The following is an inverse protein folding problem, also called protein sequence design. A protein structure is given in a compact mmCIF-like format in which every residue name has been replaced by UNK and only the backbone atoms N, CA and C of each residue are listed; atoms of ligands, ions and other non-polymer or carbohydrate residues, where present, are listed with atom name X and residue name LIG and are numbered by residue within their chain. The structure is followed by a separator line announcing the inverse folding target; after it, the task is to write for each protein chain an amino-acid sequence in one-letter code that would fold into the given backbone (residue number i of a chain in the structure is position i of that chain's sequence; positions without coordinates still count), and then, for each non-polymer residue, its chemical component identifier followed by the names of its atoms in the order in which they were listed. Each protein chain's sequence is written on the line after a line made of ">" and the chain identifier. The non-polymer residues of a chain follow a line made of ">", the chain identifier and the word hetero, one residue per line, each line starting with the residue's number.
data_IF_677749718023
#
_entry.id   IF_677749718023
#
_cell.length_a   1.000
_cell.length_b   1.000
_cell.length_c   1.000
_cell.angle_alpha   90.00
_cell.angle_beta   90.00
_cell.angle_gamma   90.00
#
_symmetry.space_group_name_H-M   'P 1'
#
loop_
_entity.id
_entity.type
_entity.pdbx_description
1 polymer ?
#
# COMPACT_ATOMS: atom_id res chain seq x y z
N UNK A 1 -11.42 3.46 -13.14
CA UNK A 1 -12.04 4.20 -11.64
C UNK A 1 -11.25 5.63 -11.64
N UNK A 2 -11.63 6.54 -10.77
CA UNK A 2 -11.81 7.82 -11.50
C UNK A 2 -10.08 8.23 -10.33
N UNK A 3 -9.55 7.34 -10.23
CA UNK A 3 -8.05 7.48 -8.97
C UNK A 3 -6.80 7.75 -10.23
N UNK A 4 -5.89 9.00 -10.23
CA UNK A 4 -4.61 9.25 -10.81
C UNK A 4 -3.75 8.43 -10.55
N UNK A 5 -3.11 7.51 -10.66
CA UNK A 5 -2.09 6.41 -10.26
C UNK A 5 -0.70 7.53 -10.62
N UNK A 6 -0.21 8.03 -9.54
CA UNK A 6 1.35 9.00 -9.88
C UNK A 6 2.57 7.52 -9.92
N UNK A 7 2.40 6.67 -9.29
CA UNK A 7 3.37 5.78 -8.58
C UNK A 7 2.91 4.33 -8.21
N UNK A 8 3.30 2.98 -8.25
CA UNK A 8 2.82 2.27 -7.74
C UNK A 8 4.33 1.40 -7.25
N UNK A 9 4.43 0.84 -6.69
CA UNK A 9 5.61 -0.27 -6.17
C UNK A 9 5.38 -0.82 -4.94
N UNK A 10 6.47 -2.20 -4.79
CA UNK A 10 5.97 -2.85 -3.48
C UNK A 10 7.66 -3.69 -3.47
N UNK A 11 7.27 -4.79 -2.41
CA UNK A 11 8.11 -5.85 -2.19
C UNK A 11 7.18 -6.66 -2.11
N UNK A 12 7.99 -8.36 -1.77
CA UNK A 12 6.92 -9.27 -1.85
C UNK A 12 5.67 -9.36 -0.57
N UNK A 13 5.94 -8.88 0.49
CA UNK A 13 5.09 -9.12 1.19
C UNK A 13 4.20 -7.30 1.26
N UNK A 14 4.12 -6.35 0.59
CA UNK A 14 3.28 -5.31 0.30
C UNK A 14 3.51 -4.45 -0.39
N UNK A 15 2.09 -3.57 -1.03
CA UNK A 15 2.51 -2.56 -1.87
C UNK A 15 2.11 -0.96 -1.14
N UNK A 16 2.55 -0.23 -2.33
CA UNK A 16 2.59 1.06 -1.75
C UNK A 16 2.11 1.81 -3.16
N UNK A 17 1.30 2.81 -2.98
CA UNK A 17 0.27 3.29 -4.12
C UNK A 17 0.01 4.56 -3.84
N UNK A 18 0.27 5.54 -5.02
CA UNK A 18 0.32 6.94 -4.69
C UNK A 18 -0.37 7.41 -5.95
N UNK A 19 -1.53 7.98 -5.19
CA UNK A 19 -2.14 8.26 -6.01
C UNK A 19 -3.22 9.24 -5.50
N UNK A 20 -3.73 10.76 -6.84
CA UNK A 20 -4.46 11.38 -6.66
C UNK A 20 -5.99 10.79 -6.63
N UNK A 21 -6.72 11.00 -5.33
CA UNK A 21 -7.86 10.84 -4.81
C UNK A 21 -9.22 11.43 -5.76
N UNK A 22 -10.08 10.90 -6.21
CA UNK A 22 -10.95 11.94 -7.10
C UNK A 22 -12.07 11.77 -5.90
N UNK A 23 -12.39 12.39 -6.07
CA UNK A 23 -13.88 13.32 -5.53
C UNK A 23 -14.77 12.77 -5.22
N UNK A 24 -15.10 11.93 -6.12
CA UNK A 24 -16.17 10.74 -6.25
C UNK A 24 -16.03 9.62 -6.04
N UNK A 25 -15.04 8.90 -5.04
CA UNK A 25 -14.90 7.69 -4.60
C UNK A 25 -14.08 7.77 -3.23
N UNK A 26 -14.64 6.64 -2.58
CA UNK A 26 -14.02 7.04 -1.64
C UNK A 26 -12.36 6.12 -1.12
N UNK A 27 -11.81 6.01 0.10
CA UNK A 27 -10.48 5.57 0.05
C UNK A 27 -10.83 4.01 0.80
N UNK A 28 -11.66 3.57 1.00
CA UNK A 28 -12.32 2.08 0.96
C UNK A 28 -12.74 1.87 0.08
N UNK A 29 -13.84 2.49 -1.08
CA UNK A 29 -13.58 1.77 -2.41
C UNK A 29 -12.83 1.81 -3.38
N UNK A 30 -11.85 2.25 -3.18
CA UNK A 30 -10.40 2.41 -3.79
C UNK A 30 -9.69 1.68 -3.78
N UNK A 31 -9.67 0.98 -2.14
CA UNK A 31 -9.21 -0.42 -1.69
C UNK A 31 -9.55 -1.89 -2.10
N UNK A 32 -11.24 -1.25 -1.81
CA UNK A 32 -11.70 -2.64 -2.40
C UNK A 32 -11.37 -3.04 -3.50
N UNK A 33 -11.76 -2.28 -4.76
CA UNK A 33 -11.37 -2.43 -6.12
C UNK A 33 -10.05 -3.37 -6.57
N UNK A 34 -9.01 -2.70 -5.64
CA UNK A 34 -7.66 -3.07 -6.39
C UNK A 34 -7.30 -4.38 -5.74
N UNK A 35 -7.81 -4.09 -4.56
CA UNK A 35 -7.79 -5.37 -3.74
C UNK A 35 -9.00 -6.88 -4.61
N UNK A 36 -9.76 -6.76 -4.51
CA UNK A 36 -10.75 -7.84 -5.71
C UNK A 36 -9.63 -7.88 -6.95
N UNK A 37 -9.83 -6.81 -7.63
CA UNK A 37 -8.92 -6.79 -9.10
C UNK A 37 -7.64 -7.59 -9.50
N UNK A 38 -6.74 -7.37 -8.44
CA UNK A 38 -5.27 -7.94 -8.05
C UNK A 38 -5.22 -9.29 -7.70
N UNK A 39 -6.60 -9.68 -6.61
CA UNK A 39 -6.64 -11.24 -6.01
C UNK A 39 -7.01 -12.27 -6.99
N UNK A 40 -7.98 -11.25 -7.92
CA UNK A 40 -8.37 -12.13 -9.46
C UNK A 40 -7.66 -12.44 -10.03
N UNK A 41 -6.97 -11.76 -10.32
CA UNK A 41 -5.43 -11.79 -11.30
C UNK A 41 -4.98 -12.80 -11.06
N UNK A 42 -3.96 -12.60 -9.94
CA UNK A 42 -2.96 -13.59 -9.50
C UNK A 42 -3.41 -15.10 -9.10
N UNK A 43 -4.82 -15.16 -8.62
CA UNK A 43 -5.53 -16.40 -9.13
C UNK A 43 -5.49 -17.15 -10.59
N UNK A 44 -5.43 -16.29 -11.24
CA UNK A 44 -5.57 -17.15 -12.44
C UNK A 44 -3.37 -17.23 -13.19
N UNK A 45 -2.66 -16.78 -12.07
CA UNK A 45 -0.99 -17.28 -12.12
C UNK A 45 -0.76 -18.48 -11.97
N UNK A 46 -1.45 -19.62 -11.48
CA UNK A 46 -1.05 -20.26 -10.74
C UNK A 46 -1.68 -20.77 -9.50
N UNK A 47 -1.63 -22.79 -10.06
CA UNK A 47 -2.66 -23.05 -8.94
C UNK A 47 -2.27 -23.20 -7.00
N UNK A 48 -0.76 -22.60 -7.26
CA UNK A 48 -0.33 -21.97 -5.80
C UNK A 48 -0.67 -20.99 -5.27
N UNK A 49 -1.56 -19.95 -6.07
CA UNK A 49 -2.02 -18.90 -6.24
C UNK A 49 -3.61 -19.09 -5.63
N UNK A 50 -4.31 -19.75 -5.32
CA UNK A 50 -5.59 -20.58 -5.24
C UNK A 50 -6.14 -20.11 -4.03
N UNK A 51 -5.72 -19.66 -3.05
CA UNK A 51 -5.42 -19.14 -2.02
C UNK A 51 -5.19 -18.11 -1.82
N UNK A 52 -5.12 -17.75 -2.63
CA UNK A 52 -4.43 -15.99 -1.94
C UNK A 52 -5.74 -14.77 -1.70
N UNK A 53 -5.28 -14.18 -0.41
CA UNK A 53 -5.55 -13.44 0.19
C UNK A 53 -5.08 -12.09 0.51
N UNK A 54 -5.62 -10.49 0.59
CA UNK A 54 -4.86 -9.84 0.77
C UNK A 54 -5.73 -9.54 2.40
N UNK A 55 -4.23 -8.96 3.17
CA UNK A 55 -4.80 -8.84 5.10
C UNK A 55 -5.76 -7.88 4.68
N UNK A 56 -6.91 -7.57 5.86
CA UNK A 56 -7.81 -6.81 5.99
C UNK A 56 -7.21 -5.05 6.04
N UNK A 57 -6.22 -4.82 6.90
CA UNK A 57 -6.23 -3.93 6.70
C UNK A 57 -5.31 -3.61 6.17
N UNK A 58 -4.80 -2.18 6.00
CA UNK A 58 -4.16 -1.13 5.43
C UNK A 58 -3.69 0.54 5.78
N UNK A 59 -2.96 1.26 5.59
CA UNK A 59 -2.45 2.08 5.78
C UNK A 59 -2.72 3.08 4.65
N UNK A 60 -2.85 4.19 5.35
CA UNK A 60 -2.93 5.02 4.54
C UNK A 60 -2.75 6.70 4.99
N UNK A 61 -1.78 7.54 4.02
CA UNK A 61 -1.52 9.30 4.55
C UNK A 61 -1.09 10.09 3.27
N UNK A 62 -1.75 11.02 3.78
CA UNK A 62 -1.59 11.99 2.56
C UNK A 62 -0.43 12.63 2.27
N UNK A 63 -0.37 13.05 1.66
CA UNK A 63 1.27 13.51 0.74
C UNK A 63 1.43 15.28 0.32
N UNK A 64 2.01 15.68 0.91
CA UNK A 64 2.29 17.34 0.59
C UNK A 64 2.62 17.34 -1.06
N UNK A 65 1.87 18.03 -1.86
CA UNK A 65 2.64 17.98 -2.89
C UNK A 65 3.97 18.82 -3.58
N UNK A 66 4.17 18.97 -2.38
CA UNK A 66 5.61 19.17 -2.41
C UNK A 66 7.02 17.95 -2.80
N UNK A 67 6.16 17.24 -1.76
CA UNK A 67 6.82 16.06 -1.49
C UNK A 67 6.66 14.89 -2.69
N UNK A 68 5.47 15.00 -3.39
CA UNK A 68 5.54 14.08 -4.74
C UNK A 68 6.68 13.15 -5.15
N UNK A 69 7.96 14.24 -5.20
CA UNK A 69 9.17 13.65 -6.20
C UNK A 69 9.61 12.24 -5.14
N UNK A 70 9.93 13.29 -3.77
CA UNK A 70 10.75 11.87 -2.90
C UNK A 70 10.07 11.03 -2.54
N UNK A 71 8.72 11.20 -2.48
CA UNK A 71 7.68 9.99 -2.19
C UNK A 71 7.69 8.77 -3.30
N UNK A 72 7.50 9.37 -4.69
CA UNK A 72 7.86 8.72 -6.28
C UNK A 72 8.97 8.05 -5.98
N UNK A 73 10.26 8.39 -5.78
CA UNK A 73 11.64 7.80 -5.91
C UNK A 73 11.58 6.87 -4.41
N UNK A 74 10.93 7.28 -3.67
CA UNK A 74 10.96 6.31 -2.29
C UNK A 74 10.11 4.94 -2.28
N UNK A 75 9.30 4.95 -3.48
CA UNK A 75 8.24 3.90 -3.76
C UNK A 75 9.21 2.88 -4.83
N UNK A 76 9.51 3.64 -5.78
CA UNK A 76 10.47 3.14 -6.64
C UNK A 76 11.43 2.02 -6.24
N UNK A 77 11.99 2.42 -5.07
CA UNK A 77 13.09 1.91 -4.77
C UNK A 77 12.70 1.21 -3.75
N UNK A 78 11.46 0.22 -2.74
CA UNK A 78 11.34 -0.46 -2.20
C UNK A 78 12.59 -1.47 -2.10
N UNK A 79 12.55 -2.29 -3.58
CA UNK A 79 13.41 -3.23 -3.32
C UNK A 79 14.66 -3.46 -2.75
N UNK A 80 15.30 -2.12 -2.94
CA UNK A 80 16.61 -1.88 -2.41
C UNK A 80 16.64 -1.71 -0.52
N UNK A 81 15.03 -0.71 -0.66
CA UNK A 81 14.90 -0.17 0.58
C UNK A 81 14.53 -1.42 1.67
N UNK A 82 14.03 -2.47 1.52
CA UNK A 82 13.94 -3.79 2.23
C UNK A 82 14.69 -5.17 2.12
N UNK A 83 15.23 -5.02 1.54
CA UNK A 83 17.00 -5.48 1.98
C UNK A 83 17.41 -5.21 3.22
N UNK A 84 17.19 -3.90 3.80
CA UNK A 84 17.55 -2.86 5.20
C UNK A 84 16.65 -3.11 6.19
N UNK A 85 15.43 -3.02 5.89
CA UNK A 85 13.90 -2.56 6.57
C UNK A 85 13.10 -3.73 6.27
N UNK A 86 12.59 -4.19 7.35
CA UNK A 86 11.27 -4.87 6.46
C UNK A 86 9.93 -4.09 7.01
N UNK A 87 8.89 -4.53 6.23
CA UNK A 87 7.67 -4.03 6.20
C UNK A 87 6.97 -3.72 7.62
N UNK A 88 7.19 -4.22 8.70
CA UNK A 88 6.51 -3.92 10.26
C UNK A 88 7.24 -2.63 10.66
N UNK A 89 8.37 -2.99 10.56
CA UNK A 89 9.03 -1.41 10.93
C UNK A 89 8.80 -0.33 10.22
N UNK A 90 9.23 -0.60 8.95
CA UNK A 90 8.55 0.85 8.17
C UNK A 90 7.14 1.24 8.18
N UNK A 91 6.17 0.10 8.26
CA UNK A 91 4.77 0.50 9.05
C UNK A 91 4.96 1.21 10.08
N UNK A 92 5.67 0.60 11.23
CA UNK A 92 5.68 1.29 12.48
C UNK A 92 6.24 2.82 12.16
N UNK A 93 7.21 2.79 11.58
CA UNK A 93 7.88 4.45 11.69
C UNK A 93 6.95 5.72 10.52
N UNK A 94 6.13 4.74 9.98
CA UNK A 94 4.94 5.64 8.96
C UNK A 94 3.80 6.41 10.33
N UNK A 95 3.74 5.37 11.30
CA UNK A 95 2.53 5.66 11.70
C UNK A 95 3.41 6.11 13.11
N UNK A 96 4.44 6.40 13.57
CA UNK A 96 5.04 7.47 14.29
C UNK A 96 4.90 8.56 13.62
N UNK A 97 5.51 8.87 12.58
CA UNK A 97 6.01 9.96 11.52
C UNK A 97 4.34 10.82 11.45
N UNK A 98 3.96 10.36 11.51
CA UNK A 98 2.11 11.02 11.47
C UNK A 98 1.25 10.95 12.38
N UNK A 99 2.05 10.69 13.57
CA UNK A 99 1.39 10.53 14.65
C UNK A 99 0.21 10.17 15.14
N UNK A 100 0.18 8.89 13.90
CA UNK A 100 -1.28 7.66 14.26
C UNK A 100 -0.89 6.79 15.38
N UNK A 101 -1.98 6.84 16.65
CA UNK A 101 -2.24 6.11 17.29
C UNK A 101 -2.42 4.61 17.31
N UNK A 102 -1.76 3.61 17.44
CA UNK A 102 -2.27 2.10 17.33
C UNK A 102 -1.45 0.81 18.05
N UNK A 103 -2.16 -0.20 17.98
CA UNK A 103 -2.39 -1.16 19.42
C UNK A 103 -1.58 -2.29 18.29
N UNK A 104 -0.26 -2.65 18.65
CA UNK A 104 0.86 -3.63 18.02
C UNK A 104 -0.72 -5.43 18.37
N UNK A 105 -1.14 -5.45 18.88
CA UNK A 105 -2.22 -6.82 18.63
C UNK A 105 -2.87 -6.46 17.75
N UNK A 106 -3.39 -5.56 16.79
CA UNK A 106 -4.49 -5.33 16.31
C UNK A 106 -3.97 -4.92 14.63
N UNK A 107 -3.11 -3.91 14.88
CA UNK A 107 -2.49 -3.18 13.86
C UNK A 107 -2.14 -3.92 12.27
N UNK A 108 -1.60 -5.48 12.69
CA UNK A 108 -1.87 -6.45 11.20
C UNK A 108 -2.44 -6.98 11.08
N UNK A 109 -3.26 -6.47 11.38
CA UNK A 109 -4.62 -7.34 11.27
C UNK A 109 -5.28 -7.27 9.67
#
# INVERSE_FOLDING_TARGET
>A
MECYPVKIGGFTDHVHILCLLSKKITLIKLLEEEKRSSSKWIKTRGEQFANFHWQDGYGAFSVNPADIKVVSEYIENQAEHHKKVNFQDEFRKFLKEYEVDYDERYVWD
#
